data_IF_366767711597
#
_entry.id   IF_366767711597
#
_cell.length_a   1.000
_cell.length_b   1.000
_cell.length_c   1.000
_cell.angle_alpha   90.00
_cell.angle_beta   90.00
_cell.angle_gamma   90.00
#
_symmetry.space_group_name_H-M   'P 1'
#
loop_
_entity.id
_entity.type
_entity.pdbx_description
1 polymer ?
#
# COMPACT_ATOMS: atom_id res chain seq x y z
N UNK A 1 13.45 -5.37 11.27
CA UNK A 1 12.06 -5.51 11.46
C UNK A 1 11.89 -4.07 11.44
N UNK A 2 10.49 -4.39 10.43
CA UNK A 2 9.43 -3.01 9.93
C UNK A 2 8.85 -2.18 11.58
N UNK A 3 9.13 -0.98 11.53
CA UNK A 3 9.18 -0.48 12.76
C UNK A 3 7.76 -0.46 12.79
N UNK A 4 7.31 0.87 13.93
CA UNK A 4 5.60 0.80 13.91
C UNK A 4 5.02 1.97 12.69
N UNK A 5 4.10 1.69 12.27
CA UNK A 5 3.30 2.47 11.47
C UNK A 5 2.87 3.71 11.65
N UNK A 6 3.45 4.70 11.79
CA UNK A 6 3.04 5.80 12.58
C UNK A 6 1.76 6.79 11.47
N UNK A 7 1.46 6.28 10.32
CA UNK A 7 0.85 6.92 9.45
C UNK A 7 0.39 6.40 8.47
N UNK A 8 -0.86 6.21 7.71
CA UNK A 8 -1.21 6.11 6.02
C UNK A 8 -2.18 6.87 5.85
N UNK A 9 -1.76 6.80 4.57
CA UNK A 9 -2.18 7.83 3.47
C UNK A 9 -2.75 6.80 2.18
N UNK A 10 -3.63 7.15 1.49
CA UNK A 10 -4.54 6.91 0.03
C UNK A 10 -4.15 7.77 -0.94
N UNK A 11 -3.49 7.45 -1.83
CA UNK A 11 -3.19 8.32 -3.00
C UNK A 11 -4.34 7.40 -4.34
N UNK A 12 -5.14 8.12 -4.92
CA UNK A 12 -5.48 8.08 -5.92
C UNK A 12 -4.85 8.94 -7.38
N UNK A 13 -4.36 8.15 -8.39
CA UNK A 13 -3.35 9.02 -9.25
C UNK A 13 -4.51 8.37 -10.70
N UNK A 14 -4.46 9.07 -11.86
CA UNK A 14 -4.99 8.78 -13.12
C UNK A 14 -3.99 9.25 -13.73
N UNK A 15 -3.86 8.26 -14.57
CA UNK A 15 -2.00 7.92 -15.31
C UNK A 15 -3.38 7.57 -17.16
N UNK A 16 -3.65 8.23 -18.30
CA UNK A 16 -4.24 8.48 -19.45
C UNK A 16 -5.77 8.00 -19.12
N UNK A 17 -6.15 6.59 -19.70
CA UNK A 17 -7.58 6.27 -18.45
C UNK A 17 -7.10 5.32 -17.72
N UNK A 18 -5.98 5.07 -17.21
CA UNK A 18 -5.81 4.19 -16.21
C UNK A 18 -6.09 5.26 -14.63
N UNK A 19 -6.47 4.21 -14.11
CA UNK A 19 -7.07 4.66 -12.25
C UNK A 19 -5.87 3.83 -11.39
N UNK A 20 -5.28 4.21 -10.75
CA UNK A 20 -4.97 3.74 -10.09
C UNK A 20 -4.89 4.35 -8.35
N UNK A 21 -4.89 3.37 -7.03
CA UNK A 21 -5.23 3.31 -5.89
C UNK A 21 -3.92 3.01 -5.07
N UNK A 22 -3.19 3.79 -4.56
CA UNK A 22 -1.77 3.63 -3.67
C UNK A 22 -2.46 3.72 -2.27
N UNK A 23 -1.98 2.67 -1.43
CA UNK A 23 -1.94 2.84 -0.26
C UNK A 23 -0.08 2.86 0.60
N UNK A 24 0.06 3.70 1.09
CA UNK A 24 1.32 4.33 2.16
C UNK A 24 1.35 4.08 3.00
N UNK A 25 2.05 3.48 4.07
CA UNK A 25 2.35 3.19 5.48
C UNK A 25 3.64 3.78 5.79
N UNK A 26 3.58 4.65 6.92
CA UNK A 26 4.95 5.36 7.09
C UNK A 26 5.30 4.62 8.12
N UNK A 27 6.79 4.42 8.43
CA UNK A 27 7.59 3.85 9.58
C UNK A 27 8.31 4.57 9.95
N UNK A 28 8.60 5.26 11.22
CA UNK A 28 9.32 5.85 11.62
C UNK A 28 10.05 4.91 12.95
N UNK A 29 11.48 4.76 13.22
CA UNK A 29 12.50 5.82 12.93
C UNK A 29 13.00 6.14 11.29
N UNK A 30 12.92 4.90 10.76
CA UNK A 30 13.55 4.23 9.58
C UNK A 30 13.42 5.03 8.32
N UNK A 31 12.60 5.86 7.99
CA UNK A 31 11.92 6.42 6.70
C UNK A 31 11.18 5.37 5.74
N UNK A 32 10.85 4.15 6.83
CA UNK A 32 10.52 3.15 5.38
C UNK A 32 9.39 3.36 5.34
N UNK A 33 9.27 3.07 3.71
CA UNK A 33 7.45 3.34 3.33
C UNK A 33 7.02 2.02 3.33
N UNK A 34 5.66 1.66 3.17
CA UNK A 34 5.41 0.53 2.42
C UNK A 34 4.61 1.26 1.39
N UNK A 35 4.39 0.66 0.07
CA UNK A 35 3.66 1.06 -1.03
C UNK A 35 3.28 0.11 -1.54
N UNK A 36 1.59 0.35 -1.60
CA UNK A 36 0.66 -0.98 -1.93
C UNK A 36 0.12 -0.19 -3.06
N UNK A 37 0.43 -1.00 -4.04
CA UNK A 37 -0.41 0.18 -5.37
C UNK A 37 -1.34 -1.43 -6.52
N UNK A 38 -2.81 -1.10 -6.29
CA UNK A 38 -3.86 -1.75 -7.11
C UNK A 38 -3.26 -0.83 -8.58
N UNK A 39 -3.26 -1.96 -9.64
CA UNK A 39 -3.57 -1.23 -11.04
C UNK A 39 -4.51 -2.02 -11.43
N UNK A 40 -5.14 -1.37 -12.81
CA UNK A 40 -6.19 -1.43 -13.35
C UNK A 40 -6.71 -2.90 -13.67
N UNK A 41 -5.59 -3.45 -14.21
CA UNK A 41 -6.14 -4.90 -14.42
C UNK A 41 -5.91 -6.06 -12.97
N UNK A 42 -5.99 -5.29 -11.79
CA UNK A 42 -6.27 -5.65 -10.89
C UNK A 42 -5.36 -6.86 -9.98
N UNK A 43 -4.41 -6.41 -10.70
CA UNK A 43 -2.72 -6.80 -9.52
C UNK A 43 -2.89 -5.86 -9.21
N UNK A 44 -1.82 -6.41 -8.07
CA UNK A 44 -1.42 -5.13 -6.67
C UNK A 44 0.16 -5.68 -6.55
N UNK A 45 0.96 -4.76 -6.36
CA UNK A 45 2.57 -4.40 -6.12
C UNK A 45 2.98 -4.09 -5.01
N UNK A 46 3.87 -4.27 -4.17
CA UNK A 46 4.05 -3.70 -2.94
C UNK A 46 5.62 -3.19 -3.15
N UNK A 47 5.99 -2.04 -2.82
CA UNK A 47 7.35 -1.78 -2.64
C UNK A 47 7.85 -1.30 -1.06
N UNK A 48 8.80 -1.91 -0.54
CA UNK A 48 8.78 -1.73 1.08
C UNK A 48 10.75 -1.20 1.08
N UNK A 49 10.92 0.14 1.41
CA UNK A 49 12.11 0.56 1.50
C UNK A 49 12.45 1.90 2.16
N UNK A 50 13.35 2.27 2.05
CA UNK A 50 13.39 3.92 2.14
C UNK A 50 12.51 4.72 1.58
N UNK A 51 11.86 5.77 1.89
CA UNK A 51 11.23 6.21 0.78
C UNK A 51 10.78 6.24 0.23
N UNK A 52 9.86 4.90 0.54
CA UNK A 52 9.19 3.72 -0.84
C UNK A 52 9.94 3.74 -2.28
N UNK A 53 11.42 3.69 -1.89
CA UNK A 53 12.18 2.79 -3.30
C UNK A 53 12.57 1.43 -3.17
N UNK A 54 11.96 1.14 -1.85
CA UNK A 54 12.27 -0.43 -2.14
C UNK A 54 11.73 -1.25 -3.38
N UNK A 55 12.23 -2.80 -3.64
CA UNK A 55 12.30 -3.92 -4.86
C UNK A 55 10.81 -4.03 -5.33
N UNK A 56 10.46 -3.68 -6.29
CA UNK A 56 8.75 -4.44 -6.91
C UNK A 56 8.69 -5.56 -6.87
N UNK A 57 7.62 -5.89 -5.57
CA UNK A 57 7.01 -7.34 -5.71
C UNK A 57 5.65 -7.36 -6.11
N UNK A 58 5.67 -8.50 -6.44
CA UNK A 58 4.36 -8.64 -6.76
C UNK A 58 3.48 -9.66 -5.71
N UNK A 59 2.51 -9.51 -5.25
CA UNK A 59 1.22 -9.91 -4.14
C UNK A 59 1.15 -11.09 -4.92
N UNK A 60 1.45 -12.34 -4.06
CA UNK A 60 0.89 -13.33 -4.61
C UNK A 60 -0.99 -13.40 -4.74
N UNK A 61 -1.73 -13.83 -5.53
CA UNK A 61 -3.35 -13.87 -5.76
C UNK A 61 -3.94 -13.76 -3.75
N UNK A 62 -3.59 -14.57 -3.15
CA UNK A 62 -4.36 -15.17 -2.06
C UNK A 62 -3.94 -13.32 -1.18
N UNK A 63 -2.53 -12.89 -0.87
CA UNK A 63 -2.62 -12.13 -0.10
C UNK A 63 -2.94 -10.26 -1.01
N UNK A 64 -3.04 -10.61 -2.28
CA UNK A 64 -3.34 -9.47 -3.11
C UNK A 64 -4.82 -9.24 -1.88
N UNK A 65 -5.83 -10.46 -2.74
CA UNK A 65 -7.48 -10.55 -1.95
C UNK A 65 -7.19 -9.92 -0.50
N UNK A 66 -6.33 -10.32 0.52
CA UNK A 66 -6.96 -9.98 1.79
C UNK A 66 -6.17 -8.58 1.73
N UNK A 67 -5.05 -7.55 1.48
CA UNK A 67 -5.00 -6.51 1.06
C UNK A 67 -5.97 -5.58 0.70
N UNK A 68 -6.94 -6.12 -0.43
CA UNK A 68 -7.64 -5.22 -1.10
C UNK A 68 -8.96 -5.23 -0.36
N UNK A 69 -9.33 -6.92 0.97
CA UNK A 69 -10.12 -6.94 2.01
C UNK A 69 -9.91 -5.23 3.12
N UNK A 70 -8.95 -5.22 3.55
CA UNK A 70 -7.98 -4.53 4.99
C UNK A 70 -8.25 -2.61 4.10
N UNK A 71 -8.25 -2.74 3.17
CA UNK A 71 -8.28 -1.00 2.09
C UNK A 71 -10.10 -0.95 1.95
N UNK A 72 -10.78 -1.46 1.30
CA UNK A 72 -12.30 -1.90 1.86
C UNK A 72 -13.56 -1.29 3.19
N UNK A 73 -12.43 -2.16 4.06
CA UNK A 73 -13.02 -2.45 5.57
C UNK A 73 -12.76 -0.84 6.28
N UNK A 74 -13.88 -0.04 6.50
CA UNK A 74 -13.67 1.27 6.83
C UNK A 74 -12.72 0.96 8.42
N UNK A 75 -11.47 1.54 8.43
CA UNK A 75 -11.36 1.48 10.21
C UNK A 75 -12.52 2.05 11.16
N UNK A 76 -12.77 1.13 11.76
CA UNK A 76 -13.32 1.46 13.05
C UNK A 76 -12.34 1.91 14.12
N UNK A 77 -12.58 3.34 13.94
CA UNK A 77 -11.77 4.03 14.60
C UNK A 77 -11.94 2.61 16.54
N UNK A 78 -10.20 3.07 16.52
CA UNK A 78 -10.38 2.27 17.91
C UNK A 78 -10.38 3.61 19.31
N UNK A 79 -11.78 3.14 19.72
CA UNK A 79 -12.46 4.08 20.54
C UNK A 79 -11.19 4.19 22.14
#
# INVERSE_FOLDING_TARGET
MCGKAMNTEIHTEVRGNDRFASLVAFYEPDDERLVATRHVDGHVTIRIGKGGAGPRRELSPEAAKALAAMLTTPSKEAK
#
